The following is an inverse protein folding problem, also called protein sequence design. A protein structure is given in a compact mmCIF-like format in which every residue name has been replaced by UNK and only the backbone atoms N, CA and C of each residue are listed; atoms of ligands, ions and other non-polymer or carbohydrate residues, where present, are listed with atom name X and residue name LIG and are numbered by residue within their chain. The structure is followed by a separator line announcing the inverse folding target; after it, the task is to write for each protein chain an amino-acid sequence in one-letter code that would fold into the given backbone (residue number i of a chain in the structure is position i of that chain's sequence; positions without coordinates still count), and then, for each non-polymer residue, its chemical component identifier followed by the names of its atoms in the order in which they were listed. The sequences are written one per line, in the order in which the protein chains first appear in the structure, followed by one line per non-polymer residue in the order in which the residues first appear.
data_IF_188238201611
#
_entry.id   IF_188238201611
#
_cell.length_a   1.000
_cell.length_b   1.000
_cell.length_c   1.000
_cell.angle_alpha   90.00
_cell.angle_beta   90.00
_cell.angle_gamma   90.00
#
_symmetry.space_group_name_H-M   'P 1'
#
loop_
_entity.id
_entity.type
_entity.pdbx_description
1 polymer ?
#
# COMPACT_ATOMS: atom_id res chain seq x y z
N UNK A 1 1.39 -32.02 -5.29
CA UNK A 1 1.52 -30.65 -4.23
C UNK A 1 2.51 -29.49 -4.57
N UNK A 2 2.40 -28.16 -4.39
CA UNK A 2 2.99 -27.22 -5.26
C UNK A 2 3.51 -26.59 -4.16
N UNK A 3 5.18 -26.48 -4.58
CA UNK A 3 6.26 -25.28 -3.74
C UNK A 3 5.97 -23.64 -4.19
N UNK A 4 5.27 -23.29 -3.14
CA UNK A 4 5.40 -21.95 -2.89
C UNK A 4 6.21 -21.39 -3.56
N UNK A 5 6.65 -20.24 -4.64
CA UNK A 5 8.04 -19.16 -4.84
C UNK A 5 7.71 -17.80 -3.71
N UNK A 6 8.38 -17.68 -2.74
CA UNK A 6 8.56 -16.49 -2.51
C UNK A 6 9.39 -15.56 -3.07
N UNK A 7 9.24 -14.36 -3.52
CA UNK A 7 10.05 -13.47 -3.95
C UNK A 7 10.51 -13.11 -2.58
N UNK A 8 12.12 -13.06 -2.80
CA UNK A 8 13.30 -12.89 -1.72
C UNK A 8 12.95 -11.71 -1.53
N UNK A 9 13.59 -11.13 -0.15
CA UNK A 9 13.86 -10.08 0.70
C UNK A 9 14.84 -9.49 -0.32
N UNK A 10 14.38 -8.29 -0.67
CA UNK A 10 15.57 -7.00 -1.45
C UNK A 10 16.25 -6.40 0.36
N UNK A 11 17.33 -6.74 0.51
CA UNK A 11 18.46 -6.07 1.16
C UNK A 11 18.23 -4.39 1.49
N UNK A 12 17.85 -3.84 2.32
CA UNK A 12 17.82 -2.45 2.48
C UNK A 12 19.15 -2.27 2.52
N UNK A 13 19.24 -1.06 1.96
CA UNK A 13 20.83 -0.46 1.69
C UNK A 13 21.10 0.17 3.02
N UNK A 14 22.00 0.12 3.49
CA UNK A 14 23.08 0.36 4.63
C UNK A 14 22.90 2.03 4.77
N UNK A 15 23.35 2.57 3.56
CA UNK A 15 23.10 4.19 3.24
C UNK A 15 22.19 4.84 3.88
N UNK A 16 20.66 4.48 4.00
CA UNK A 16 19.62 4.72 4.73
C UNK A 16 19.81 4.91 5.76
N UNK A 17 20.96 4.56 6.82
CA UNK A 17 21.07 4.51 8.18
C UNK A 17 21.48 6.33 8.37
N UNK A 18 20.04 7.20 8.53
CA UNK A 18 20.62 8.53 9.15
C UNK A 18 21.13 8.25 10.41
N UNK A 19 22.68 8.47 10.84
CA UNK A 19 23.32 8.95 11.68
C UNK A 19 22.85 9.39 12.69
N UNK A 20 21.49 8.68 13.72
CA UNK A 20 20.87 9.34 14.58
C UNK A 20 21.88 9.42 15.92
N UNK A 21 22.65 10.33 15.77
CA UNK A 21 23.80 10.75 17.48
C UNK A 21 23.09 11.75 17.45
N UNK A 22 22.16 11.70 18.86
CA UNK A 22 21.53 12.86 19.78
C UNK A 22 22.53 12.94 20.85
N UNK A 23 23.16 13.94 20.18
CA UNK A 23 24.23 15.00 21.73
C UNK A 23 23.04 15.92 22.15
N UNK A 24 22.93 15.38 23.48
CA UNK A 24 22.28 16.53 24.30
C UNK A 24 23.39 18.16 24.33
N UNK A 25 22.27 18.76 23.94
CA UNK A 25 22.26 20.24 25.11
C UNK A 25 21.08 21.53 24.57
N UNK A 26 20.43 21.73 24.70
CA UNK A 26 19.98 23.20 24.24
C UNK A 26 18.28 22.85 24.47
N UNK A 27 18.17 23.66 25.77
CA UNK A 27 16.32 23.81 25.63
C UNK A 27 15.47 23.96 24.47
N UNK A 28 14.93 22.93 23.50
CA UNK A 28 14.25 22.96 22.22
C UNK A 28 12.95 23.58 23.15
N UNK A 29 12.27 24.64 22.77
CA UNK A 29 10.88 24.96 23.54
C UNK A 29 10.20 24.49 22.50
N UNK A 30 9.84 23.31 22.60
CA UNK A 30 8.84 22.44 21.96
C UNK A 30 7.69 23.11 21.67
N UNK A 31 7.32 23.77 20.65
CA UNK A 31 6.32 24.41 19.72
C UNK A 31 5.41 22.64 19.41
N UNK A 32 4.68 22.62 20.51
CA UNK A 32 3.72 21.75 19.88
C UNK A 32 2.91 22.11 18.88
N UNK A 33 3.11 21.99 17.41
CA UNK A 33 2.32 21.99 16.39
C UNK A 33 1.60 20.49 16.11
N UNK A 34 0.36 20.68 16.16
CA UNK A 34 -0.50 19.46 16.21
C UNK A 34 0.00 18.72 14.74
N UNK A 35 0.36 17.67 15.33
CA UNK A 35 0.69 16.34 13.30
C UNK A 35 -0.56 16.22 12.67
N UNK A 36 0.02 15.59 11.86
CA UNK A 36 -0.86 15.52 11.03
C UNK A 36 -2.05 13.94 11.58
N UNK A 37 -3.73 14.16 11.19
CA UNK A 37 -4.49 13.09 11.87
C UNK A 37 -3.97 11.83 11.42
N UNK A 38 -4.06 10.62 12.26
CA UNK A 38 -3.40 9.43 12.11
C UNK A 38 -4.27 8.80 10.58
N UNK A 39 -3.44 8.18 9.37
CA UNK A 39 -4.51 7.70 8.71
C UNK A 39 -5.50 6.74 8.77
N UNK A 40 -7.10 6.67 8.69
CA UNK A 40 -7.50 5.64 8.77
C UNK A 40 -7.59 4.49 7.30
N UNK A 41 -7.56 3.44 7.64
CA UNK A 41 -7.68 2.46 6.69
C UNK A 41 -8.94 2.02 6.72
N UNK A 42 -9.98 1.33 6.05
CA UNK A 42 -11.30 0.28 6.13
C UNK A 42 -12.37 0.96 6.02
N UNK A 43 -12.50 2.46 5.50
CA UNK A 43 -13.63 3.13 5.74
C UNK A 43 -14.38 2.72 4.76
N UNK A 44 -13.87 1.72 4.20
CA UNK A 44 -15.15 1.57 3.22
C UNK A 44 -15.27 -0.08 3.08
N UNK A 45 -14.93 -0.88 4.06
CA UNK A 45 -14.70 -2.24 4.17
C UNK A 45 -15.68 -2.67 3.93
N UNK A 46 -16.47 -3.79 3.07
CA UNK A 46 -17.91 -4.11 3.33
C UNK A 46 -18.92 -3.23 2.34
N UNK A 47 -18.17 -2.33 1.80
CA UNK A 47 -18.87 -1.84 1.15
C UNK A 47 -18.90 -2.42 -0.63
N UNK A 48 -18.26 -3.00 -0.83
CA UNK A 48 -17.90 -3.77 -2.42
C UNK A 48 -18.76 -4.80 -2.14
N UNK A 49 -19.78 -4.78 -3.44
CA UNK A 49 -19.54 -6.63 -3.44
C UNK A 49 -19.10 -6.83 -4.57
N UNK A 50 -19.08 -8.40 -5.06
CA UNK A 50 -18.66 -9.25 -6.04
C UNK A 50 -19.80 -9.69 -6.80
N UNK A 51 -20.15 -9.46 -8.09
CA UNK A 51 -21.05 -10.01 -8.77
C UNK A 51 -20.93 -12.05 -8.72
N UNK A 52 -21.88 -12.46 -8.11
CA UNK A 52 -21.67 -14.29 -8.58
C UNK A 52 -21.00 -14.60 -9.56
N UNK A 53 -21.22 -14.16 -10.85
CA UNK A 53 -20.49 -14.23 -12.11
C UNK A 53 -19.44 -13.25 -12.48
N UNK A 54 -18.67 -13.27 -11.16
CA UNK A 54 -17.52 -12.07 -11.62
C UNK A 54 -16.03 -13.08 -12.26
N UNK A 55 -16.42 -14.29 -12.25
CA UNK A 55 -15.11 -15.21 -13.21
C UNK A 55 -16.11 -15.68 -14.51
N UNK A 56 -16.69 -15.21 -14.77
CA UNK A 56 -17.49 -15.46 -15.88
C UNK A 56 -16.49 -14.99 -17.00
N UNK A 57 -16.70 -15.39 -18.03
CA UNK A 57 -16.19 -14.96 -19.68
C UNK A 57 -16.38 -13.64 -19.65
N UNK A 58 -16.39 -12.37 -20.51
CA UNK A 58 -16.64 -11.26 -21.01
C UNK A 58 -17.76 -11.22 -21.90
N UNK A 59 -18.78 -11.13 -21.93
CA UNK A 59 -19.65 -11.19 -23.59
C UNK A 59 -19.03 -10.90 -24.51
N UNK A 60 -19.21 -11.28 -26.33
CA UNK A 60 -18.62 -10.88 -27.03
C UNK A 60 -18.26 -9.37 -27.46
N UNK A 61 -19.48 -8.51 -27.46
CA UNK A 61 -19.74 -7.36 -27.61
C UNK A 61 -18.87 -5.89 -26.63
N UNK A 62 -18.95 -6.57 -25.44
CA UNK A 62 -17.67 -6.08 -24.65
C UNK A 62 -16.57 -5.95 -25.18
N UNK A 63 -15.67 -7.77 -25.27
CA UNK A 63 -14.63 -7.76 -25.59
C UNK A 63 -14.19 -7.23 -26.88
N UNK A 64 -15.44 -6.79 -28.04
CA UNK A 64 -15.02 -6.57 -29.14
C UNK A 64 -14.38 -4.44 -28.88
N UNK A 65 -15.25 -3.89 -27.81
CA UNK A 65 -15.25 -2.76 -27.60
C UNK A 65 -13.46 -2.93 -26.64
N UNK A 66 -13.22 -3.60 -25.96
CA UNK A 66 -11.46 -3.61 -25.63
C UNK A 66 -10.30 -3.80 -26.93
N UNK A 67 -10.48 -4.67 -27.45
CA UNK A 67 -10.15 -5.26 -29.06
C UNK A 67 -10.82 -4.07 -30.00
N UNK A 68 -10.93 -3.15 -30.31
CA UNK A 68 -11.29 -2.42 -31.40
C UNK A 68 -11.80 -2.96 -32.45
N UNK A 69 -12.72 -3.65 -32.34
CA UNK A 69 -13.19 -4.65 -33.87
C UNK A 69 -14.46 -3.98 -34.00
#
# INVERSE_FOLDING_TARGET
MQNANTPGTNAVDPAQRADATIRGDGTSTDRLVPGDPPVRFGVLQGQAWIADDFDAPLPDYLLDAFEGR
#
